data_IF_945091193943
#
_entry.id   IF_945091193943
#
_cell.length_a   1.000
_cell.length_b   1.000
_cell.length_c   1.000
_cell.angle_alpha   90.00
_cell.angle_beta   90.00
_cell.angle_gamma   90.00
#
_symmetry.space_group_name_H-M   'P 1'
#
loop_
_entity.id
_entity.type
_entity.pdbx_description
1 polymer ?
#
# COMPACT_ATOMS: atom_id res chain seq x y z
N UNK A 1 -17.63 -3.20 4.45
CA UNK A 1 -15.90 -2.94 5.07
C UNK A 1 -14.73 -3.12 4.67
N UNK A 2 -13.74 -2.82 5.22
CA UNK A 2 -12.54 -3.37 4.17
C UNK A 2 -12.20 -4.40 4.56
N UNK A 3 -11.23 -5.53 4.16
CA UNK A 3 -10.86 -6.58 5.00
C UNK A 3 -9.20 -6.82 4.33
N UNK A 4 -8.24 -6.91 5.55
CA UNK A 4 -6.96 -6.99 4.93
C UNK A 4 -6.55 -8.35 3.88
N UNK A 5 -6.30 -8.73 3.29
CA UNK A 5 -5.79 -9.73 2.45
C UNK A 5 -4.25 -9.58 2.48
N UNK A 6 -3.27 -9.05 2.68
CA UNK A 6 -1.71 -9.12 2.62
C UNK A 6 -1.08 -8.26 3.34
N UNK A 7 -0.17 -8.21 3.80
CA UNK A 7 0.76 -7.47 4.40
C UNK A 7 1.94 -7.34 4.00
N UNK A 8 3.17 -6.26 3.56
CA UNK A 8 4.52 -6.34 2.87
C UNK A 8 5.17 -5.28 3.67
N UNK A 9 6.22 -6.38 4.04
CA UNK A 9 7.05 -5.14 4.59
C UNK A 9 7.83 -4.28 3.61
N UNK A 10 8.21 -3.19 3.17
CA UNK A 10 8.55 -2.15 2.48
C UNK A 10 9.66 -1.02 3.20
N UNK A 11 10.35 -0.65 2.04
CA UNK A 11 11.27 0.36 2.72
C UNK A 11 11.09 1.63 2.16
N UNK A 12 10.60 2.50 3.12
CA UNK A 12 10.64 4.19 2.72
C UNK A 12 11.63 4.85 2.00
N UNK A 13 11.59 6.15 1.69
CA UNK A 13 12.42 6.80 1.25
C UNK A 13 13.65 7.25 2.36
N UNK A 14 13.44 7.22 3.43
CA UNK A 14 14.19 7.57 5.03
C UNK A 14 14.82 6.42 5.68
N UNK A 15 14.77 5.08 4.77
CA UNK A 15 15.03 4.33 5.34
C UNK A 15 14.50 3.04 6.07
N UNK A 16 12.95 3.68 6.78
CA UNK A 16 12.46 3.10 7.77
C UNK A 16 11.74 1.64 7.24
N UNK A 17 11.26 0.53 7.85
CA UNK A 17 10.53 -0.15 7.43
C UNK A 17 9.09 -0.07 7.94
N UNK A 18 8.38 0.07 6.33
CA UNK A 18 7.16 0.27 7.08
C UNK A 18 6.08 -0.82 6.28
N UNK A 19 5.10 -0.98 7.17
CA UNK A 19 4.19 -2.76 6.71
C UNK A 19 3.33 -1.94 5.39
N UNK A 20 2.98 -2.28 4.49
CA UNK A 20 2.31 -1.98 3.96
C UNK A 20 1.06 -2.39 3.32
N UNK A 21 -0.36 -2.22 3.70
CA UNK A 21 -1.53 -3.45 3.98
C UNK A 21 -2.48 -3.18 2.75
N UNK A 22 -2.61 -4.44 1.53
CA UNK A 22 -3.40 -4.54 0.63
C UNK A 22 -4.86 -4.70 1.66
N UNK A 23 -5.70 -4.25 1.25
CA UNK A 23 -6.98 -3.80 1.70
C UNK A 23 -7.95 -4.40 0.06
N UNK A 24 -9.13 -5.26 0.56
CA UNK A 24 -10.22 -5.34 -0.33
C UNK A 24 -11.78 -4.93 0.09
N UNK A 25 -12.57 -4.67 -0.56
CA UNK A 25 -14.10 -4.45 -0.19
C UNK A 25 -14.89 -5.22 -1.14
N UNK A 26 -16.10 -5.46 -1.10
CA UNK A 26 -17.51 -5.85 -2.06
C UNK A 26 -18.07 -4.75 -1.79
N UNK A 27 -18.28 -4.13 -3.03
CA UNK A 27 -19.50 -3.03 -3.02
C UNK A 27 -19.89 -3.21 -4.17
N UNK A 28 -21.51 -3.42 -4.89
CA UNK A 28 -22.59 -3.78 -5.58
C UNK A 28 -22.38 -4.83 -5.93
N UNK A 29 -21.74 -5.84 -5.99
CA UNK A 29 -20.59 -7.14 -6.58
C UNK A 29 -19.35 -6.75 -7.21
N UNK A 30 -18.75 -5.24 -6.86
CA UNK A 30 -17.19 -5.05 -7.72
C UNK A 30 -16.43 -5.31 -6.20
N UNK A 31 -15.51 -5.97 -6.70
CA UNK A 31 -14.17 -6.12 -5.78
C UNK A 31 -13.61 -4.82 -6.07
N UNK A 32 -13.43 -4.08 -4.86
CA UNK A 32 -12.53 -2.56 -4.91
C UNK A 32 -11.24 -3.12 -4.24
N UNK A 33 -10.19 -2.51 -4.41
CA UNK A 33 -8.51 -3.09 -3.61
C UNK A 33 -7.84 -1.49 -3.36
N UNK A 34 -7.35 -1.45 -2.55
CA UNK A 34 -6.59 -0.45 -2.01
C UNK A 34 -5.19 -0.74 -0.97
N UNK A 35 -4.34 -0.31 -1.38
CA UNK A 35 -2.78 0.00 -0.42
C UNK A 35 -2.84 0.88 0.76
N UNK A 36 -2.49 0.37 1.81
CA UNK A 36 -2.16 1.69 2.76
C UNK A 36 -0.96 1.36 3.62
N UNK A 37 -0.23 2.21 3.56
CA UNK A 37 0.42 2.35 5.03
C UNK A 37 0.29 2.57 6.39
N UNK A 38 0.37 1.24 6.95
CA UNK A 38 0.44 1.32 8.11
C UNK A 38 0.62 2.48 9.49
N UNK A 39 1.54 2.76 8.30
CA UNK A 39 1.75 4.51 8.94
C UNK A 39 1.01 5.59 8.73
N UNK A 40 0.07 5.66 9.64
CA UNK A 40 -1.41 7.19 9.11
C UNK A 40 -2.05 6.59 7.92
N UNK A 41 -2.49 5.19 8.20
CA UNK A 41 -3.81 4.86 7.66
C UNK A 41 -3.16 5.59 5.66
N UNK A 42 -1.95 6.21 5.27
CA UNK A 42 -2.32 6.65 3.98
C UNK A 42 -2.12 5.71 2.84
N UNK A 43 -3.05 6.51 1.85
CA UNK A 43 -3.10 5.28 0.45
C UNK A 43 -2.05 5.58 -0.35
N UNK A 44 -1.80 4.38 -0.38
CA UNK A 44 -0.52 3.99 -1.89
C UNK A 44 -1.54 3.73 -3.32
N UNK A 45 -0.51 3.72 -3.94
CA UNK A 45 -1.06 3.84 -5.32
C UNK A 45 0.20 2.69 -6.07
N UNK A 46 0.13 1.50 -6.27
CA UNK A 46 1.40 0.60 -6.70
C UNK A 46 1.69 1.13 -8.02
N UNK A 47 3.01 1.41 -8.45
CA UNK A 47 3.32 1.90 -9.78
C UNK A 47 4.24 0.60 -10.71
N UNK A 48 4.47 1.20 -11.71
CA UNK A 48 4.18 -0.10 -12.89
C UNK A 48 5.34 -0.79 -12.35
N UNK A 49 6.64 -0.17 -11.79
CA UNK A 49 7.76 -0.92 -11.54
C UNK A 49 7.79 -1.53 -10.00
N UNK A 50 7.15 -1.63 -9.49
CA UNK A 50 6.54 -2.42 -8.13
C UNK A 50 6.74 -1.55 -6.85
N UNK A 51 6.83 -0.56 -6.73
CA UNK A 51 6.92 0.60 -5.62
C UNK A 51 5.25 1.07 -5.80
N UNK A 52 5.57 1.49 -4.55
CA UNK A 52 4.15 2.21 -3.68
C UNK A 52 4.38 4.12 -3.86
N UNK A 53 3.51 4.84 -4.35
CA UNK A 53 3.53 6.10 -3.90
C UNK A 53 2.33 6.51 -3.37
N UNK A 54 2.62 7.69 -2.47
CA UNK A 54 1.13 8.44 -1.41
C UNK A 54 0.34 8.95 -2.40
N UNK A 55 -1.03 8.82 -2.42
CA UNK A 55 -1.58 9.99 -3.33
C UNK A 55 -1.16 11.55 -3.18
N UNK A 56 -0.20 12.20 -2.82
CA UNK A 56 0.00 13.24 -3.07
C UNK A 56 1.29 13.30 -3.91
N UNK A 57 1.82 12.48 -4.54
CA UNK A 57 2.97 11.89 -5.07
C UNK A 57 4.01 12.50 -4.56
N UNK A 58 4.34 12.02 -3.07
CA UNK A 58 5.41 12.56 -1.93
C UNK A 58 6.72 11.23 -1.76
N UNK A 59 6.29 10.27 -1.21
CA UNK A 59 6.86 9.27 -0.67
C UNK A 59 7.03 7.76 -1.31
N UNK A 60 8.02 7.26 -2.35
CA UNK A 60 7.88 6.30 -2.87
C UNK A 60 8.72 5.23 -2.35
N UNK A 61 8.20 4.23 -1.56
CA UNK A 61 7.79 3.08 -0.73
C UNK A 61 8.30 1.59 -1.63
N UNK A 62 9.74 1.23 -1.50
CA UNK A 62 9.72 -0.04 -2.05
C UNK A 62 9.98 -0.76 -1.88
N UNK A 63 9.49 -2.11 -1.89
CA UNK A 63 8.86 -3.38 -1.52
C UNK A 63 10.15 -4.58 -1.43
N UNK A 64 10.21 -4.67 -0.84
CA UNK A 64 11.41 -5.43 -0.48
C UNK A 64 11.46 -6.86 -1.50
N UNK A 65 12.54 -7.30 -1.95
CA UNK A 65 12.06 -8.27 -3.07
C UNK A 65 11.59 -9.73 -1.96
N UNK A 66 10.95 -10.36 -2.58
CA UNK A 66 9.94 -11.68 -1.84
C UNK A 66 11.37 -12.73 -2.37
#
# INVERSE_FOLDING_TARGET
MWEDIEIVECLGERGEIIDVIKQTRMIDGQCQTRWLASRGNEILFERSDGHFETENGGEIIARFPS
#
